data_IF_981034372743
#
_entry.id   IF_981034372743
#
_cell.length_a   1.000
_cell.length_b   1.000
_cell.length_c   1.000
_cell.angle_alpha   90.00
_cell.angle_beta   90.00
_cell.angle_gamma   90.00
#
_symmetry.space_group_name_H-M   'P 1'
#
loop_
_entity.id
_entity.type
_entity.pdbx_description
1 polymer ?
#
# COMPACT_ATOMS: atom_id res chain seq x y z
N UNK A 1 -47.22 59.82 -2.04
CA UNK A 1 -47.35 59.48 -3.26
C UNK A 1 -45.65 59.69 -3.69
N UNK A 2 -44.68 58.20 -3.71
CA UNK A 2 -44.31 57.93 -4.45
C UNK A 2 -43.54 56.19 -3.86
N UNK A 3 -44.67 55.28 -3.51
CA UNK A 3 -44.23 53.68 -3.42
C UNK A 3 -43.41 53.97 -4.57
N UNK A 4 -42.10 53.99 -4.80
CA UNK A 4 -40.99 52.97 -5.88
C UNK A 4 -39.79 53.03 -5.64
N UNK A 5 -39.28 52.96 -4.62
CA UNK A 5 -37.60 52.90 -4.48
C UNK A 5 -37.32 52.00 -3.55
N UNK A 6 -38.15 51.23 -3.03
CA UNK A 6 -37.42 50.08 -1.96
C UNK A 6 -37.45 48.82 -2.60
N UNK A 7 -38.12 48.26 -4.27
CA UNK A 7 -38.25 47.08 -4.35
C UNK A 7 -37.23 46.74 -5.52
N UNK A 8 -35.96 47.54 -5.84
CA UNK A 8 -34.99 47.27 -6.78
C UNK A 8 -33.76 47.19 -6.17
N UNK A 9 -33.45 46.98 -4.71
CA UNK A 9 -32.03 46.64 -4.17
C UNK A 9 -32.15 45.13 -3.08
N UNK A 10 -32.84 44.71 -3.09
CA UNK A 10 -33.26 43.30 -2.53
C UNK A 10 -33.62 41.97 -3.72
N UNK A 11 -33.12 42.16 -5.49
CA UNK A 11 -32.77 40.92 -6.20
C UNK A 11 -31.55 40.99 -6.98
N UNK A 12 -30.17 41.11 -6.04
CA UNK A 12 -29.21 41.34 -6.39
C UNK A 12 -27.99 40.53 -5.04
N UNK A 13 -28.89 39.60 -4.49
CA UNK A 13 -27.61 39.09 -3.29
C UNK A 13 -28.56 37.62 -3.17
N UNK A 14 -29.32 36.97 -4.02
CA UNK A 14 -30.39 35.74 -3.95
C UNK A 14 -29.43 34.58 -4.95
N UNK A 15 -28.67 35.05 -5.86
CA UNK A 15 -27.81 33.96 -6.98
C UNK A 15 -26.44 33.66 -6.69
N UNK A 16 -25.67 33.65 -5.54
CA UNK A 16 -24.33 33.39 -5.57
C UNK A 16 -23.98 32.86 -4.11
N UNK A 17 -25.23 31.62 -3.81
CA UNK A 17 -24.97 30.62 -3.15
C UNK A 17 -25.03 29.23 -4.00
N UNK A 18 -24.44 29.38 -5.15
CA UNK A 18 -24.19 27.90 -5.40
C UNK A 18 -22.90 27.53 -5.09
N UNK A 19 -23.11 26.72 -3.89
CA UNK A 19 -22.16 25.95 -2.53
C UNK A 19 -21.64 25.04 -3.57
N UNK A 20 -20.27 25.88 -3.56
CA UNK A 20 -18.85 24.91 -4.25
C UNK A 20 -19.21 23.92 -3.49
N UNK A 21 -20.14 22.70 -3.07
CA UNK A 21 -19.26 21.53 -2.69
C UNK A 21 -18.27 21.24 -3.59
N UNK A 22 -17.09 21.85 -3.68
CA UNK A 22 -15.84 20.93 -3.73
C UNK A 22 -16.06 20.16 -3.38
N UNK A 23 -16.95 19.05 -4.31
CA UNK A 23 -16.58 17.31 -3.33
C UNK A 23 -14.92 16.95 -3.73
N UNK A 24 -14.40 17.10 -2.53
CA UNK A 24 -13.12 16.40 -2.48
C UNK A 24 -13.27 15.71 -2.69
N UNK A 25 -12.94 15.18 -3.80
CA UNK A 25 -12.82 13.58 -4.35
C UNK A 25 -11.86 12.80 -3.22
N UNK A 26 -12.13 11.93 -2.61
CA UNK A 26 -11.36 11.61 -1.34
C UNK A 26 -10.55 10.50 -2.80
N UNK A 27 -9.04 10.79 -2.80
CA UNK A 27 -8.19 10.12 -3.70
C UNK A 27 -8.38 8.58 -2.80
N UNK A 28 -8.28 7.60 -4.29
CA UNK A 28 -8.51 6.56 -3.88
C UNK A 28 -6.95 5.92 -4.08
N UNK A 29 -6.74 4.96 -3.33
CA UNK A 29 -5.18 4.16 -3.59
C UNK A 29 -5.48 2.69 -4.06
N UNK A 30 -4.29 2.36 -4.85
CA UNK A 30 -4.64 1.77 -5.50
C UNK A 30 -2.88 0.07 -5.49
N UNK A 31 -3.41 -0.90 -4.86
CA UNK A 31 -1.86 -1.84 -5.23
C UNK A 31 -2.16 -2.38 -5.98
N UNK A 32 -0.82 -2.36 -7.25
CA UNK A 32 -1.15 -3.83 -8.01
C UNK A 32 -0.20 -4.52 -6.76
N UNK A 33 -0.38 -5.89 -6.52
CA UNK A 33 0.00 -6.77 -5.94
C UNK A 33 0.08 -8.32 -5.88
N UNK A 34 1.64 -9.17 -5.72
CA UNK A 34 1.50 -10.51 -6.26
C UNK A 34 0.92 -11.36 -4.76
N UNK A 35 0.01 -12.43 -5.22
CA UNK A 35 -0.26 -13.19 -4.62
C UNK A 35 0.58 -13.97 -4.29
N UNK A 36 0.61 -14.82 -3.26
CA UNK A 36 1.63 -15.47 -2.84
C UNK A 36 0.61 -17.23 -2.88
N UNK A 37 1.51 -18.43 -2.58
CA UNK A 37 0.63 -19.18 -2.13
C UNK A 37 0.40 -19.63 -0.70
N UNK A 38 -0.60 -20.49 -0.25
CA UNK A 38 -1.08 -20.65 0.99
C UNK A 38 0.38 -20.88 2.06
N UNK A 39 1.66 -21.22 1.68
CA UNK A 39 2.57 -21.14 2.35
C UNK A 39 2.98 -19.96 2.93
N UNK A 40 2.65 -18.86 2.40
CA UNK A 40 3.17 -17.59 3.34
C UNK A 40 2.07 -16.98 3.92
N UNK A 41 0.57 -17.52 3.54
CA UNK A 41 0.10 -17.45 4.87
C UNK A 41 0.22 -18.17 6.07
N UNK A 42 0.85 -19.47 5.92
CA UNK A 42 1.09 -20.36 7.34
C UNK A 42 2.76 -19.63 7.80
N UNK A 43 3.09 -19.43 6.91
CA UNK A 43 4.43 -18.46 7.79
C UNK A 43 4.03 -17.43 8.70
N UNK A 44 3.33 -16.34 7.27
CA UNK A 44 2.85 -15.33 8.69
C UNK A 44 2.22 -15.43 9.63
N UNK A 45 1.47 -16.47 9.27
CA UNK A 45 0.61 -17.19 10.68
C UNK A 45 1.44 -17.57 12.44
N UNK A 46 3.03 -18.22 11.89
CA UNK A 46 3.77 -19.01 13.11
C UNK A 46 4.09 -17.90 13.66
N UNK A 47 4.43 -16.62 13.10
CA UNK A 47 4.80 -15.49 13.51
C UNK A 47 3.98 -14.72 14.25
N UNK A 48 2.82 -14.51 14.10
CA UNK A 48 1.50 -14.56 14.43
C UNK A 48 1.11 -14.94 15.59
N UNK A 49 1.12 -16.00 15.99
CA UNK A 49 0.96 -16.66 17.24
C UNK A 49 1.89 -16.95 18.06
N UNK A 50 3.66 -16.18 17.61
CA UNK A 50 4.25 -15.91 18.69
C UNK A 50 4.10 -14.27 18.82
N UNK A 51 3.63 -13.53 18.52
CA UNK A 51 3.08 -12.73 18.59
C UNK A 51 2.14 -12.88 20.12
N UNK A 52 1.13 -13.14 19.42
CA UNK A 52 0.44 -13.87 20.44
C UNK A 52 0.30 -14.07 21.48
N UNK A 53 1.73 -14.79 22.45
CA UNK A 53 2.41 -15.21 23.51
C UNK A 53 2.44 -14.14 24.37
N UNK A 54 2.78 -12.90 23.84
CA UNK A 54 3.28 -11.64 24.42
C UNK A 54 2.18 -10.59 24.60
N UNK A 55 2.50 -9.48 25.23
CA UNK A 55 1.73 -8.53 25.14
C UNK A 55 1.55 -7.23 24.13
N UNK A 56 2.51 -7.40 23.13
CA UNK A 56 2.85 -6.61 22.16
C UNK A 56 1.49 -5.81 21.49
N UNK A 57 0.87 -6.56 20.94
CA UNK A 57 -0.57 -6.31 20.37
C UNK A 57 -1.38 -5.73 21.17
N UNK A 58 -1.40 -5.90 22.59
CA UNK A 58 -2.43 -4.59 23.62
C UNK A 58 -1.66 -3.54 23.71
N UNK A 59 -0.45 -3.98 23.67
CA UNK A 59 0.72 -3.03 24.48
C UNK A 59 0.55 -1.52 23.43
N UNK A 60 0.75 -2.05 22.01
CA UNK A 60 1.12 -0.70 20.95
C UNK A 60 -1.04 -0.62 20.02
N UNK A 61 -1.41 -1.60 20.82
CA UNK A 61 -3.22 -1.31 19.97
C UNK A 61 -3.34 -1.77 18.75
N UNK A 62 -2.20 -2.77 18.13
CA UNK A 62 -2.44 -3.12 16.77
C UNK A 62 -2.89 -4.78 16.78
N UNK A 63 -3.30 -5.05 15.30
CA UNK A 63 -4.09 -6.33 15.03
C UNK A 63 -2.57 -6.72 14.24
N UNK A 64 -2.17 -8.30 13.74
CA UNK A 64 -2.01 -8.73 12.54
C UNK A 64 -2.88 -8.73 11.71
N UNK A 65 -2.29 -7.84 10.34
CA UNK A 65 -3.12 -8.01 8.76
C UNK A 65 -4.25 -8.74 8.37
N UNK A 66 -3.44 -10.31 8.35
CA UNK A 66 -3.40 -11.56 7.42
C UNK A 66 -4.81 -11.39 8.33
N UNK A 67 -5.47 -10.89 9.35
CA UNK A 67 -7.04 -11.10 10.41
C UNK A 67 -8.23 -10.77 8.96
N UNK A 68 -8.09 -9.45 8.82
CA UNK A 68 -8.60 -8.85 8.01
C UNK A 68 -8.33 -8.59 6.23
N UNK A 69 -7.16 -8.82 5.83
CA UNK A 69 -6.18 -8.45 4.56
C UNK A 69 -5.92 -10.21 4.36
N UNK A 70 -5.32 -10.14 2.96
CA UNK A 70 -5.11 -10.90 2.27
C UNK A 70 -3.08 -10.73 2.54
N UNK A 71 -2.70 -11.84 2.93
CA UNK A 71 -1.07 -12.01 2.34
C UNK A 71 -1.07 -11.28 1.08
N UNK A 72 -0.15 -10.32 0.58
CA UNK A 72 0.50 -10.14 -0.56
C UNK A 72 1.72 -9.09 -0.71
N UNK A 73 2.22 -9.04 -1.51
CA UNK A 73 4.02 -8.33 -1.96
C UNK A 73 3.35 -7.09 -2.58
N UNK A 74 3.33 -5.78 -2.54
CA UNK A 74 3.14 -4.88 -3.51
C UNK A 74 4.31 -4.43 -4.54
N UNK A 75 3.72 -4.62 -5.87
CA UNK A 75 4.26 -4.62 -6.91
C UNK A 75 4.23 -2.34 -7.47
N UNK A 76 3.16 -1.89 -7.18
CA UNK A 76 2.79 -0.70 -7.26
C UNK A 76 1.96 -0.50 -6.49
N UNK A 77 1.96 0.76 -5.19
CA UNK A 77 1.01 1.49 -4.37
C UNK A 77 1.05 2.75 -5.03
N UNK A 78 -0.26 3.31 -5.58
CA UNK A 78 -0.23 4.43 -6.12
C UNK A 78 -1.81 4.57 -6.39
N UNK A 79 -1.76 6.15 -6.59
CA UNK A 79 -3.23 6.47 -7.40
C UNK A 79 -3.49 6.47 -8.37
N UNK A 80 -4.61 6.26 -9.08
CA UNK A 80 -5.19 5.98 -10.37
C UNK A 80 -6.20 6.77 -10.74
N UNK A 81 -6.18 7.38 -11.90
CA UNK A 81 -7.75 7.92 -12.40
C UNK A 81 -8.36 6.97 -12.83
N UNK A 82 -9.60 7.19 -12.06
CA UNK A 82 -10.90 6.57 -12.45
C UNK A 82 -11.10 5.47 -13.82
N UNK A 83 -10.99 6.46 -14.81
CA UNK A 83 -11.20 6.76 -16.60
C UNK A 83 -10.37 5.51 -16.83
N UNK A 84 -8.98 5.28 -15.82
CA UNK A 84 -8.12 4.01 -16.67
C UNK A 84 -8.33 2.81 -16.43
N UNK A 85 -9.12 2.40 -15.27
CA UNK A 85 -9.07 1.15 -14.45
C UNK A 85 -9.31 -0.36 -15.38
N UNK A 86 -10.14 0.37 -16.58
CA UNK A 86 -10.55 -0.82 -17.71
C UNK A 86 -8.67 -0.97 -18.34
N UNK A 87 -8.39 0.42 -18.63
CA UNK A 87 -6.74 -0.13 -19.51
C UNK A 87 -6.07 -1.04 -18.73
N UNK A 88 -5.81 -0.31 -17.28
CA UNK A 88 -4.85 -0.83 -16.13
C UNK A 88 -5.41 -2.42 -16.12
N UNK A 89 -6.52 -2.78 -15.84
CA UNK A 89 -7.10 -4.29 -15.69
C UNK A 89 -6.45 -4.97 -17.37
N UNK A 90 -6.72 -4.69 -18.97
CA UNK A 90 -6.28 -5.53 -19.30
C UNK A 90 -4.80 -5.55 -19.87
N UNK A 91 -3.91 -4.17 -19.21
CA UNK A 91 -2.42 -4.01 -19.10
C UNK A 91 -1.86 -5.54 -18.12
N UNK A 92 -2.39 -5.35 -17.01
CA UNK A 92 -2.30 -6.64 -16.06
C UNK A 92 -2.46 -8.00 -16.11
N UNK A 93 -3.77 -8.25 -16.75
CA UNK A 93 -4.44 -9.53 -17.84
C UNK A 93 -3.35 -10.13 -18.71
N UNK A 94 -2.08 -9.12 -19.21
CA UNK A 94 -1.59 -9.60 -20.68
C UNK A 94 -0.34 -9.75 -19.59
N UNK A 95 0.44 -9.23 -19.33
CA UNK A 95 1.12 -9.31 -17.94
C UNK A 95 1.46 -10.61 -17.13
N UNK A 96 0.06 -10.79 -16.37
CA UNK A 96 0.12 -12.07 -15.96
C UNK A 96 0.28 -13.30 -17.12
N UNK A 97 -0.53 -13.25 -18.16
CA UNK A 97 -0.59 -14.20 -19.51
C UNK A 97 0.71 -14.30 -19.37
N UNK A 98 1.75 -13.36 -19.53
CA UNK A 98 2.80 -13.94 -19.73
C UNK A 98 3.70 -13.70 -19.15
N UNK A 99 3.79 -14.05 -17.65
CA UNK A 99 4.36 -14.24 -16.71
C UNK A 99 4.07 -15.66 -15.96
N UNK A 100 5.39 -16.48 -15.79
CA UNK A 100 5.63 -18.10 -15.38
C UNK A 100 5.18 -17.88 -13.85
N UNK A 101 4.96 -18.34 -12.83
CA UNK A 101 4.61 -18.73 -11.39
C UNK A 101 6.08 -19.12 -11.11
N UNK A 102 6.64 -18.14 -10.51
CA UNK A 102 8.03 -18.36 -9.67
C UNK A 102 8.04 -18.43 -7.93
N UNK A 103 9.22 -18.62 -7.93
CA UNK A 103 9.17 -18.77 -6.04
C UNK A 103 9.94 -17.39 -5.53
N UNK A 104 9.90 -17.07 -4.38
CA UNK A 104 10.50 -15.92 -3.89
C UNK A 104 10.74 -16.37 -2.82
N UNK A 105 12.22 -15.64 -1.76
CA UNK A 105 13.06 -16.35 -0.65
C UNK A 105 12.70 -15.01 0.41
N UNK A 106 12.06 -14.94 1.63
CA UNK A 106 12.14 -13.85 2.79
C UNK A 106 13.99 -14.42 2.43
N UNK A 107 14.41 -12.65 3.44
CA UNK A 107 15.84 -12.47 4.07
C UNK A 107 14.87 -12.82 5.68
N UNK A 108 14.03 -12.72 6.72
CA UNK A 108 13.58 -12.62 7.68
C UNK A 108 12.09 -11.50 8.25
N UNK A 109 11.75 -11.75 9.39
CA UNK A 109 10.80 -10.42 9.91
C UNK A 109 12.11 -9.03 10.18
N UNK A 110 11.23 -7.93 10.10
CA UNK A 110 11.98 -6.81 10.70
C UNK A 110 11.17 -5.85 11.23
N UNK A 111 11.51 -5.54 12.29
CA UNK A 111 10.73 -3.94 12.66
C UNK A 111 11.50 -2.74 12.38
N UNK A 112 10.29 -1.41 13.02
CA UNK A 112 11.37 -0.26 12.94
C UNK A 112 10.09 0.63 13.06
N UNK A 113 11.41 1.75 13.53
CA UNK A 113 10.66 3.51 14.20
C UNK A 113 9.18 3.75 13.61
N UNK A 114 9.16 3.13 12.56
CA UNK A 114 8.00 3.24 11.46
C UNK A 114 6.81 2.85 12.04
N UNK A 115 6.64 1.60 12.99
CA UNK A 115 5.48 0.99 13.68
C UNK A 115 5.27 0.00 13.05
N UNK A 116 5.63 -0.15 11.58
CA UNK A 116 5.95 -1.39 10.51
C UNK A 116 6.64 -2.50 11.57
N UNK A 117 6.34 -3.52 10.77
CA UNK A 117 6.56 -5.08 11.03
C UNK A 117 6.25 -5.75 9.73
N UNK A 118 7.22 -5.99 9.51
CA UNK A 118 7.23 -6.76 7.87
C UNK A 118 8.15 -7.87 7.49
N UNK A 119 7.78 -8.65 6.89
CA UNK A 119 7.96 -9.90 6.44
C UNK A 119 9.05 -9.31 5.20
N UNK A 120 10.62 -9.32 5.45
CA UNK A 120 11.08 -8.90 3.74
C UNK A 120 11.97 -10.41 2.73
N UNK A 121 11.66 -9.54 1.80
CA UNK A 121 11.74 -10.45 0.90
C UNK A 121 13.08 -10.24 -0.24
N UNK A 122 13.68 -11.34 -0.14
CA UNK A 122 15.15 -11.01 -1.34
C UNK A 122 14.45 -10.18 -2.47
N UNK A 123 15.14 -9.59 -2.79
CA UNK A 123 14.72 -8.83 -4.24
C UNK A 123 15.73 -9.39 -5.41
N UNK A 124 14.93 -10.27 -6.22
CA UNK A 124 15.87 -11.31 -7.39
C UNK A 124 15.39 -10.20 -8.31
N UNK A 125 16.01 -10.67 -9.62
CA UNK A 125 16.05 -9.92 -10.81
C UNK A 125 14.82 -10.03 -11.30
N UNK A 126 14.31 -11.01 -11.38
CA UNK A 126 12.37 -11.32 -12.00
C UNK A 126 12.12 -10.50 -10.98
N UNK A 127 11.62 -10.48 -9.70
CA UNK A 127 10.94 -9.82 -9.23
C UNK A 127 11.10 -8.04 -9.25
N UNK A 128 12.92 -8.28 -8.86
CA UNK A 128 12.81 -6.26 -9.69
C UNK A 128 11.99 -5.80 -10.89
N UNK A 129 12.50 -6.74 -12.36
CA UNK A 129 12.09 -6.42 -13.44
C UNK A 129 10.25 -6.29 -13.29
N UNK A 130 9.48 -7.14 -12.62
CA UNK A 130 8.42 -7.52 -12.88
C UNK A 130 7.64 -6.04 -12.30
N UNK A 131 8.16 -5.82 -11.05
CA UNK A 131 8.08 -4.24 -10.58
C UNK A 131 8.03 -3.10 -11.58
N UNK A 132 9.06 -3.37 -12.10
CA UNK A 132 9.89 -2.28 -13.12
C UNK A 132 9.06 -1.89 -14.17
N UNK A 133 8.50 -3.48 -14.58
CA UNK A 133 7.12 -3.55 -16.27
C UNK A 133 5.85 -2.50 -15.62
N UNK A 134 5.49 -3.36 -14.86
CA UNK A 134 3.98 -2.44 -13.86
C UNK A 134 4.14 -1.15 -14.00
N UNK A 135 5.23 -0.59 -13.14
CA UNK A 135 5.34 1.06 -13.02
C UNK A 135 5.66 1.70 -14.45
N UNK A 136 6.30 0.87 -15.01
CA UNK A 136 6.58 1.30 -16.68
C UNK A 136 5.59 1.68 -17.32
N UNK A 137 4.29 0.73 -17.34
CA UNK A 137 3.47 0.58 -18.19
C UNK A 137 2.62 1.37 -17.42
N UNK A 138 2.16 1.65 -16.11
CA UNK A 138 0.72 2.13 -15.63
C UNK A 138 1.23 3.22 -14.87
N UNK A 139 2.51 3.94 -14.81
CA UNK A 139 2.81 5.10 -14.18
C UNK A 139 2.08 6.03 -15.10
N UNK A 140 1.54 6.39 -16.17
CA UNK A 140 0.87 6.76 -17.06
C UNK A 140 -0.18 7.45 -16.55
N UNK A 141 -1.33 6.55 -16.05
CA UNK A 141 -2.05 6.36 -15.36
C UNK A 141 -2.68 7.09 -14.42
N UNK A 142 -1.56 7.55 -13.63
CA UNK A 142 -1.51 7.79 -12.38
C UNK A 142 -2.57 8.84 -11.89
N UNK A 143 -2.76 9.15 -11.17
CA UNK A 143 -3.45 10.38 -10.08
C UNK A 143 -2.37 11.35 -9.82
N UNK A 144 -1.92 12.81 -10.48
CA UNK A 144 -1.15 13.51 -10.13
C UNK A 144 -1.21 14.27 -9.32
N UNK A 145 -2.80 14.63 -8.66
CA UNK A 145 -3.12 15.45 -8.06
C UNK A 145 -3.08 14.52 -6.00
N UNK A 146 -3.32 13.52 -6.24
CA UNK A 146 -2.63 13.11 -5.20
C UNK A 146 -1.36 13.42 -4.53
N UNK A 147 -1.58 13.37 -3.05
CA UNK A 147 -0.01 14.03 -2.85
C UNK A 147 0.42 13.57 -2.09
N UNK A 148 1.92 13.88 -1.95
CA UNK A 148 3.00 13.02 -1.29
C UNK A 148 2.81 12.62 -0.09
N UNK A 149 2.72 11.32 0.61
CA UNK A 149 3.08 11.11 2.29
C UNK A 149 4.31 12.25 2.54
N UNK A 150 3.74 12.31 3.81
CA UNK A 150 4.33 13.82 4.63
C UNK A 150 5.90 13.23 5.22
N UNK A 151 5.86 11.71 5.79
CA UNK A 151 7.18 11.38 5.55
C UNK A 151 8.29 11.01 4.79
N UNK A 152 7.54 11.33 3.74
CA UNK A 152 9.10 11.51 2.26
C UNK A 152 9.75 12.10 1.88
N UNK A 153 9.30 13.26 3.26
CA UNK A 153 10.22 15.12 3.24
C UNK A 153 11.78 14.41 3.59
N UNK A 154 11.66 13.30 4.47
CA UNK A 154 13.01 12.79 4.69
C UNK A 154 13.68 11.87 4.10
N UNK A 155 12.76 11.73 2.88
CA UNK A 155 13.78 10.75 1.85
C UNK A 155 13.71 11.32 0.57
N UNK A 156 14.98 11.86 0.21
CA UNK A 156 15.02 13.16 -0.77
C UNK A 156 14.88 11.68 -2.13
N UNK A 157 15.32 10.83 -2.58
CA UNK A 157 15.23 9.84 -3.10
C UNK A 157 13.61 9.61 -3.40
N UNK A 158 12.96 9.17 -2.65
CA UNK A 158 11.95 8.88 -2.31
C UNK A 158 10.97 9.68 -3.23
N UNK A 159 11.04 11.12 -3.07
CA UNK A 159 10.28 12.06 -3.15
C UNK A 159 10.53 12.09 -4.89
N UNK A 160 12.22 12.21 -5.22
CA UNK A 160 12.17 12.32 -6.93
C UNK A 160 11.48 10.86 -7.46
N UNK A 161 11.05 9.66 -6.56
CA UNK A 161 10.73 8.78 -6.97
C UNK A 161 9.00 8.68 -7.23
N UNK A 162 8.03 9.22 -6.08
CA UNK A 162 6.68 9.61 -5.83
C UNK A 162 6.42 10.97 -6.69
N UNK A 163 7.58 11.82 -7.11
CA UNK A 163 6.82 12.59 -8.06
C UNK A 163 6.51 12.42 -9.59
N UNK A 164 7.89 11.51 -9.83
CA UNK A 164 7.85 11.30 -11.33
C UNK A 164 6.51 9.69 -10.79
N UNK A 165 6.73 8.62 -10.04
CA UNK A 165 5.70 7.54 -10.79
C UNK A 165 4.69 7.21 -9.87
N UNK A 166 4.08 8.41 -8.48
CA UNK A 166 3.14 8.17 -7.94
C UNK A 166 3.32 7.42 -6.74
N UNK A 167 4.39 6.81 -6.45
CA UNK A 167 4.70 5.67 -5.30
C UNK A 167 6.30 6.37 -4.79
N UNK A 168 6.20 6.18 -3.76
CA UNK A 168 8.17 6.30 -2.95
C UNK A 168 8.71 4.83 -3.39
N UNK A 169 8.65 3.48 -3.81
CA UNK A 169 9.42 2.21 -3.93
C UNK A 169 9.47 2.21 -5.06
N UNK A 170 9.40 2.97 -5.89
CA UNK A 170 9.26 2.62 -7.10
C UNK A 170 10.93 2.84 -7.80
N UNK A 171 11.14 1.45 -9.01
CA UNK A 171 12.34 1.32 -9.59
C UNK A 171 13.61 1.07 -8.61
N UNK A 172 14.50 1.69 -8.40
CA UNK A 172 15.92 1.54 -7.89
C UNK A 172 15.74 1.99 -6.09
N UNK A 173 13.69 2.36 -5.65
CA UNK A 173 13.70 2.47 -4.35
C UNK A 173 12.86 1.34 -3.69
N UNK A 174 12.42 -0.17 -5.17
CA UNK A 174 12.00 -1.11 -4.40
C UNK A 174 12.27 -1.97 -3.59
N UNK A 175 11.64 -1.83 -2.22
CA UNK A 175 11.81 -2.80 -1.06
C UNK A 175 10.71 -3.77 -1.05
N UNK A 176 10.69 -4.75 -1.36
CA UNK A 176 9.72 -5.98 -1.89
C UNK A 176 9.75 -6.58 0.00
N UNK A 177 8.40 -6.39 0.22
CA UNK A 177 8.28 -7.07 1.82
C UNK A 177 6.93 -7.34 1.45
N UNK A 178 6.24 -8.16 2.55
CA UNK A 178 4.91 -8.23 3.04
C UNK A 178 4.50 -7.87 4.31
N UNK A 179 3.77 -6.83 4.43
CA UNK A 179 3.15 -6.14 5.80
C UNK A 179 2.45 -7.00 6.79
N UNK A 180 2.92 -7.11 8.08
CA UNK A 180 2.40 -8.23 9.07
C UNK A 180 1.69 -7.50 9.41
N UNK A 181 2.04 -6.04 10.26
CA UNK A 181 1.15 -5.07 10.91
C UNK A 181 1.48 -3.80 10.87
N UNK A 182 1.02 -2.97 11.48
CA UNK A 182 1.14 -1.47 11.62
C UNK A 182 0.76 -0.93 13.03
N UNK A 183 1.50 -0.18 14.26
CA UNK A 183 1.29 0.74 15.30
C UNK A 183 1.10 2.07 14.89
N UNK A 184 0.31 2.97 15.41
CA UNK A 184 0.53 4.22 14.81
C UNK A 184 1.13 4.88 16.39
N UNK A 185 2.11 5.42 16.00
CA UNK A 185 3.31 5.41 17.43
C UNK A 185 3.58 7.23 17.48
N UNK A 186 3.39 7.66 18.67
CA UNK A 186 2.98 9.45 18.58
C UNK A 186 4.44 9.77 19.04
N UNK A 187 4.78 9.04 19.93
CA UNK A 187 6.42 9.45 20.19
C UNK A 187 8.16 8.89 20.18
N UNK A 188 8.79 9.43 20.29
CA UNK A 188 9.61 8.57 19.71
C UNK A 188 10.18 7.63 20.79
N UNK A 189 9.91 8.01 22.17
CA UNK A 189 10.00 6.86 23.52
C UNK A 189 9.16 5.44 22.49
N UNK A 190 7.86 5.72 22.18
CA UNK A 190 7.14 4.61 21.84
C UNK A 190 7.79 4.18 20.24
N UNK A 191 8.69 4.77 19.29
CA UNK A 191 9.20 4.31 18.17
C UNK A 191 10.18 3.34 18.66
N UNK A 192 11.08 3.98 20.13
CA UNK A 192 12.57 3.21 20.30
C UNK A 192 11.60 1.91 21.13
N UNK A 193 10.76 1.85 21.77
CA UNK A 193 10.29 0.87 22.58
C UNK A 193 9.66 -0.40 21.44
N UNK A 194 8.82 0.21 20.52
CA UNK A 194 8.43 -0.58 19.47
C UNK A 194 9.58 -1.17 18.59
N UNK A 195 10.53 -0.68 18.15
CA UNK A 195 11.62 -1.42 17.53
C UNK A 195 12.22 -2.28 18.70
N UNK A 196 12.73 -1.59 19.89
CA UNK A 196 13.52 -2.79 20.49
C UNK A 196 12.64 -3.82 20.76
N UNK A 197 10.97 -4.05 20.88
CA UNK A 197 10.03 -4.92 21.40
C UNK A 197 10.08 -6.03 20.70
N UNK A 198 9.70 -5.69 19.59
CA UNK A 198 9.54 -5.97 18.43
C UNK A 198 11.23 -7.20 17.56
N UNK A 199 11.85 -6.37 17.35
CA UNK A 199 12.97 -7.10 17.02
C UNK A 199 13.97 -8.10 18.33
N UNK A 200 12.97 -8.24 19.85
CA UNK A 200 13.42 -9.11 20.66
C UNK A 200 12.48 -10.01 20.73
N UNK A 201 11.50 -9.94 19.88
CA UNK A 201 10.63 -10.89 19.29
C UNK A 201 11.09 -12.40 18.08
N UNK A 202 11.24 -10.97 17.19
CA UNK A 202 11.63 -11.44 15.78
C UNK A 202 12.58 -12.76 16.15
N UNK A 203 13.68 -12.08 17.08
CA UNK A 203 14.80 -12.91 17.45
C UNK A 203 14.30 -14.20 18.39
N UNK A 204 13.85 -14.20 19.05
CA UNK A 204 12.81 -15.30 20.09
C UNK A 204 12.06 -16.17 18.85
N UNK A 205 11.86 -15.68 17.96
CA UNK A 205 10.77 -16.75 17.03
C UNK A 205 11.99 -17.66 16.79
N UNK A 206 12.97 -17.55 16.73
CA UNK A 206 13.67 -18.53 15.22
C UNK A 206 13.26 -18.91 14.19
N UNK A 207 12.45 -18.14 13.42
CA UNK A 207 12.01 -18.45 12.17
C UNK A 207 13.11 -18.38 11.13
N UNK A 208 13.20 -19.52 10.73
CA UNK A 208 14.07 -19.75 9.41
C UNK A 208 13.63 -19.09 8.49
N UNK A 209 14.33 -18.37 7.17
CA UNK A 209 13.88 -17.92 5.85
C UNK A 209 13.40 -19.16 4.86
N UNK A 210 12.31 -18.92 4.15
CA UNK A 210 11.68 -19.51 3.50
C UNK A 210 11.74 -19.09 2.43
N UNK A 211 11.08 -19.79 1.19
CA UNK A 211 10.55 -20.40 -0.10
C UNK A 211 9.70 -20.29 0.08
N UNK A 212 8.56 -19.32 -1.01
CA UNK A 212 7.03 -19.48 -1.37
C UNK A 212 7.22 -19.27 -3.08
N UNK A 213 5.86 -20.00 -3.60
CA UNK A 213 5.52 -19.92 -4.89
C UNK A 213 4.54 -18.63 -5.17
N UNK A 214 4.86 -17.57 -6.24
CA UNK A 214 3.62 -16.43 -6.67
C UNK A 214 3.33 -17.13 -7.42
N UNK A 215 1.71 -16.68 -7.22
CA UNK A 215 0.46 -17.80 -8.25
C UNK A 215 -0.08 -16.74 -9.17
N UNK A 216 -0.35 -15.16 -8.87
CA UNK A 216 -1.32 -14.10 -9.63
C UNK A 216 -0.20 -13.33 -9.19
N UNK A 217 -0.94 -12.38 -9.55
CA UNK A 217 -1.52 -10.54 -9.54
C UNK A 217 -2.43 -10.41 -9.37
N UNK A 218 -2.96 -9.23 -8.43
CA UNK A 218 -3.57 -8.95 -7.84
C UNK A 218 -4.17 -7.34 -8.31
N UNK A 219 -5.38 -6.95 -8.25
CA UNK A 219 -5.29 -5.33 -8.70
C UNK A 219 -6.52 -4.91 -7.51
N UNK A 220 -6.09 -3.93 -6.53
CA UNK A 220 -7.07 -3.92 -5.59
C UNK A 220 -6.98 -2.00 -5.27
N UNK A 221 -7.84 -1.60 -4.47
CA UNK A 221 -8.65 -0.54 -3.65
C UNK A 221 -8.07 -0.87 -1.75
N UNK A 222 -7.24 0.37 -1.58
CA UNK A 222 -6.50 -0.39 -0.22
C UNK A 222 -6.56 0.80 0.83
N UNK A 223 -6.30 0.17 2.58
CA UNK A 223 -6.47 1.26 3.39
C UNK A 223 -5.05 2.59 3.24
N UNK A 224 -5.09 3.15 4.49
CA UNK A 224 -3.66 3.75 4.59
C UNK A 224 -2.09 3.12 4.69
N UNK A 225 -2.97 1.99 5.70
CA UNK A 225 -1.56 1.40 5.55
C UNK A 225 -1.14 0.16 4.15
N UNK A 226 -1.47 0.69 2.89
CA UNK A 226 -1.67 -0.26 1.50
C UNK A 226 -2.11 -2.01 1.77
N UNK A 227 -2.97 -1.88 2.75
CA UNK A 227 -3.81 -3.39 2.62
C UNK A 227 -4.90 -2.95 1.97
N UNK A 228 -4.66 -4.45 1.32
CA UNK A 228 -6.03 -4.54 0.28
C UNK A 228 -7.54 -4.63 1.13
N UNK A 229 -8.81 -3.78 0.48
CA UNK A 229 -9.78 -3.74 1.40
C UNK A 229 -10.96 -4.38 0.43
N UNK A 230 -10.27 -4.08 -1.29
CA UNK A 230 -11.53 -4.78 -2.05
C UNK A 230 -11.01 -4.95 -3.37
N UNK A 231 -10.68 -6.23 -4.04
CA UNK A 231 -10.26 -6.83 -4.63
C UNK A 231 -10.88 -6.57 -5.98
N UNK A 232 -10.77 -5.71 -7.23
CA UNK A 232 -10.81 -5.28 -7.96
C UNK A 232 -10.24 -6.70 -9.36
N UNK A 233 -9.56 -7.29 -9.42
CA UNK A 233 -9.15 -8.46 -9.99
C UNK A 233 -8.10 -9.17 -9.75
N UNK A 234 -7.84 -10.22 -9.74
CA UNK A 234 -6.83 -11.46 -9.84
C UNK A 234 -6.58 -12.53 -11.21
N UNK A 235 -5.35 -12.00 -11.30
CA UNK A 235 -4.86 -12.42 -12.73
C UNK A 235 -3.84 -13.67 -12.00
N UNK A 236 -4.47 -14.80 -13.00
CA UNK A 236 -3.60 -16.22 -12.84
C UNK A 236 -2.25 -15.95 -13.68
N UNK A 237 -0.95 -16.33 -12.59
CA UNK A 237 0.25 -16.43 -13.89
C UNK A 237 -0.06 -17.83 -14.70
N UNK A 238 0.49 -17.84 -15.93
CA UNK A 238 -0.26 -18.90 -16.89
C UNK A 238 1.03 -18.96 -17.77
N UNK A 239 2.23 -18.60 -18.25
CA UNK A 239 3.01 -18.62 -18.73
C UNK A 239 3.38 -20.27 -18.81
#
# INVERSE_FOLDING_TARGET
MKHKLFYKLFILFAFLFITLDSFAESFKQYNVYLIPDTTADKYVKEFDDSLAKTNVLEKYKTTPFIKNHPVHLTLYLTSFQSKYIKDINSQLANLAKNTEPFYIETNGFSAGKSGFVMLDIKNSQSLQQLSNVVIKDLAKYRDKDYPAPSWIKFYPSKLVSFEKYGSPNAFAEFNPHISILAANLQTDQERDNFDKDFNEIIKNTKLEPISFKIKAIGFGEVDENGQVTKILHIYKLNK
#
